data_IF_334988840131
#
_entry.id   IF_334988840131
#
_cell.length_a   1.000
_cell.length_b   1.000
_cell.length_c   1.000
_cell.angle_alpha   90.00
_cell.angle_beta   90.00
_cell.angle_gamma   90.00
#
_symmetry.space_group_name_H-M   'P 1'
#
loop_
_entity.id
_entity.type
_entity.pdbx_description
1 polymer ?
#
# COMPACT_ATOMS: atom_id res chain seq x y z
N UNK A 1 17.81 -17.74 -51.88
CA UNK A 1 18.32 -18.73 -50.93
C UNK A 1 17.38 -18.38 -49.98
N UNK A 2 17.34 -19.26 -49.04
CA UNK A 2 16.55 -19.29 -47.89
C UNK A 2 17.98 -19.62 -46.58
N UNK A 3 17.70 -18.77 -45.72
CA UNK A 3 18.74 -19.07 -44.37
C UNK A 3 18.00 -18.70 -43.23
N UNK A 4 18.16 -19.48 -42.42
CA UNK A 4 17.94 -19.12 -40.95
C UNK A 4 18.37 -18.40 -40.07
N UNK A 5 16.80 -18.45 -39.48
CA UNK A 5 17.00 -17.16 -38.41
C UNK A 5 17.57 -17.44 -37.19
N UNK A 6 18.68 -16.58 -37.03
CA UNK A 6 19.09 -16.87 -35.65
C UNK A 6 18.37 -16.88 -34.48
N UNK A 7 18.32 -17.55 -33.41
CA UNK A 7 18.05 -17.29 -31.79
C UNK A 7 18.92 -16.05 -31.20
N UNK A 8 17.94 -15.29 -31.02
CA UNK A 8 18.50 -13.79 -30.28
C UNK A 8 17.47 -13.53 -29.00
N UNK A 9 16.81 -14.46 -28.49
CA UNK A 9 16.19 -14.21 -27.48
C UNK A 9 17.04 -14.11 -26.32
N UNK A 10 16.32 -13.04 -25.36
CA UNK A 10 17.06 -12.67 -24.42
C UNK A 10 18.30 -11.69 -24.33
N UNK A 11 18.96 -11.79 -25.73
CA UNK A 11 19.74 -11.01 -25.95
C UNK A 11 20.20 -9.00 -25.61
N UNK A 12 20.34 -8.56 -25.83
CA UNK A 12 20.45 -7.10 -25.51
C UNK A 12 19.82 -6.46 -27.37
N UNK A 13 19.25 -5.61 -27.26
CA UNK A 13 18.78 -5.17 -28.90
C UNK A 13 19.74 -5.11 -29.71
N UNK A 14 20.83 -4.64 -29.37
CA UNK A 14 22.12 -4.16 -30.18
C UNK A 14 22.72 -5.26 -30.66
N UNK A 15 23.17 -6.23 -29.59
CA UNK A 15 23.51 -7.63 -29.77
C UNK A 15 22.61 -8.60 -31.12
N UNK A 16 21.01 -8.62 -30.99
CA UNK A 16 20.53 -9.03 -31.51
C UNK A 16 20.40 -7.87 -32.75
N UNK A 17 20.29 -7.17 -33.23
CA UNK A 17 20.44 -6.10 -34.47
C UNK A 17 21.82 -7.10 -34.85
N UNK A 18 22.76 -6.76 -34.65
CA UNK A 18 23.92 -7.50 -35.02
C UNK A 18 24.03 -8.80 -35.67
N UNK A 19 23.54 -10.11 -34.60
CA UNK A 19 23.40 -11.28 -35.18
C UNK A 19 22.82 -11.10 -36.58
N UNK A 20 21.73 -10.65 -36.20
CA UNK A 20 20.32 -10.63 -37.24
C UNK A 20 21.33 -9.79 -38.63
N UNK A 21 21.67 -9.05 -38.73
CA UNK A 21 21.88 -8.38 -39.52
C UNK A 21 23.43 -9.16 -40.40
N UNK A 22 24.53 -9.36 -39.23
CA UNK A 22 25.55 -10.99 -39.79
C UNK A 22 25.03 -11.27 -40.57
N UNK A 23 24.16 -12.21 -40.32
CA UNK A 23 23.09 -13.81 -41.13
C UNK A 23 22.25 -13.04 -42.18
N UNK A 24 22.49 -11.47 -42.77
CA UNK A 24 21.65 -11.79 -43.79
C UNK A 24 20.29 -10.97 -43.75
N UNK A 25 19.83 -10.91 -42.55
CA UNK A 25 18.79 -9.94 -42.44
C UNK A 25 18.24 -8.92 -42.03
N UNK A 26 17.35 -8.05 -42.04
CA UNK A 26 16.86 -7.02 -41.62
C UNK A 26 15.67 -6.77 -40.46
N UNK A 27 16.90 -6.11 -39.85
CA UNK A 27 15.97 -6.28 -38.02
C UNK A 27 15.14 -4.84 -37.89
N UNK A 28 13.97 -5.02 -37.42
CA UNK A 28 13.35 -3.82 -36.89
C UNK A 28 13.30 -4.32 -35.27
N UNK A 29 12.90 -3.32 -34.51
CA UNK A 29 12.28 -3.34 -33.36
C UNK A 29 10.91 -3.08 -32.71
N UNK A 30 10.29 -3.98 -32.20
CA UNK A 30 9.12 -2.97 -31.72
C UNK A 30 8.80 -3.32 -29.89
N UNK A 31 8.26 -2.72 -29.03
CA UNK A 31 8.57 -2.86 -27.81
C UNK A 31 7.31 -2.90 -27.04
N UNK A 32 7.71 -4.22 -26.01
CA UNK A 32 6.55 -4.55 -25.39
C UNK A 32 6.78 -4.75 -23.89
N UNK A 33 6.01 -4.29 -23.23
CA UNK A 33 6.12 -4.84 -21.49
C UNK A 33 5.99 -6.20 -21.07
N UNK A 34 7.21 -6.95 -20.61
CA UNK A 34 7.40 -8.27 -20.17
C UNK A 34 7.79 -8.21 -18.82
N UNK A 35 7.33 -9.11 -18.00
CA UNK A 35 7.72 -9.20 -16.46
C UNK A 35 8.81 -10.18 -16.39
N UNK A 36 9.26 -11.34 -17.79
CA UNK A 36 10.21 -11.97 -16.87
C UNK A 36 11.78 -11.98 -17.93
N UNK A 37 11.68 -11.11 -18.84
CA UNK A 37 12.49 -10.58 -19.84
C UNK A 37 13.22 -9.00 -19.34
N UNK A 38 14.16 -8.81 -18.57
CA UNK A 38 14.91 -7.90 -18.44
C UNK A 38 14.91 -6.79 -19.74
N UNK A 39 14.56 -5.16 -19.01
CA UNK A 39 14.62 -4.23 -20.00
C UNK A 39 15.30 -3.93 -21.23
N UNK A 40 15.26 -3.96 -22.52
CA UNK A 40 16.14 -3.83 -23.54
C UNK A 40 16.42 -5.35 -24.00
N UNK A 41 16.25 -6.42 -23.83
CA UNK A 41 16.57 -7.57 -23.84
C UNK A 41 15.17 -8.35 -25.27
N UNK A 42 15.70 -8.81 -25.89
CA UNK A 42 14.91 -9.45 -26.98
C UNK A 42 13.66 -10.37 -26.33
N UNK A 43 12.43 -10.24 -26.25
CA UNK A 43 11.50 -11.71 -26.47
C UNK A 43 11.14 -12.27 -27.19
N UNK A 44 11.24 -12.06 -28.11
CA UNK A 44 10.92 -13.01 -29.60
C UNK A 44 11.08 -12.36 -30.86
N UNK A 45 11.61 -13.17 -31.70
CA UNK A 45 11.19 -12.57 -33.21
C UNK A 45 10.28 -13.05 -34.10
N UNK A 46 9.91 -12.38 -34.90
CA UNK A 46 9.57 -13.14 -36.03
C UNK A 46 9.85 -12.26 -37.97
N UNK A 47 10.55 -13.19 -38.56
CA UNK A 47 9.75 -14.98 -38.54
C UNK A 47 10.71 -15.15 -37.18
N UNK A 48 10.11 -16.32 -36.39
CA UNK A 48 10.50 -17.37 -35.55
C UNK A 48 11.87 -17.71 -35.44
N UNK A 49 12.49 -17.69 -34.55
CA UNK A 49 13.82 -18.31 -34.47
C UNK A 49 13.89 -19.70 -35.37
N UNK A 50 15.10 -20.12 -35.61
CA UNK A 50 15.41 -20.74 -36.20
C UNK A 50 14.04 -21.40 -37.40
N UNK A 51 13.45 -20.52 -37.65
CA UNK A 51 12.57 -20.52 -38.69
C UNK A 51 13.81 -20.35 -40.35
N UNK A 52 13.50 -20.72 -41.41
CA UNK A 52 13.91 -20.23 -42.56
C UNK A 52 13.06 -19.07 -43.34
N UNK A 53 14.48 -17.94 -43.63
CA UNK A 53 13.74 -16.93 -44.20
C UNK A 53 14.26 -16.62 -45.47
N UNK A 54 13.93 -15.95 -46.49
CA UNK A 54 14.87 -15.31 -47.76
C UNK A 54 15.61 -14.53 -47.37
N UNK A 55 16.99 -14.19 -47.68
CA UNK A 55 18.10 -13.24 -47.44
C UNK A 55 17.27 -11.82 -47.58
N UNK A 56 17.48 -10.81 -46.38
CA UNK A 56 17.23 -9.60 -46.83
C UNK A 56 15.71 -9.56 -46.28
N UNK A 57 15.27 -10.58 -45.88
CA UNK A 57 13.67 -10.66 -45.04
C UNK A 57 13.68 -9.61 -43.60
N UNK A 58 12.98 -8.79 -43.55
CA UNK A 58 12.62 -8.28 -42.23
C UNK A 58 12.49 -8.93 -41.13
N UNK A 59 12.92 -8.88 -40.49
CA UNK A 59 12.79 -10.02 -38.98
C UNK A 59 12.80 -8.73 -37.82
N UNK A 60 11.54 -8.67 -37.27
CA UNK A 60 11.24 -8.13 -36.10
C UNK A 60 11.33 -8.41 -35.19
N UNK A 61 12.08 -7.98 -34.23
CA UNK A 61 12.40 -8.15 -32.68
C UNK A 61 11.13 -7.54 -32.10
N UNK A 62 10.33 -8.26 -30.89
CA UNK A 62 9.88 -7.37 -29.55
C UNK A 62 11.00 -7.55 -29.08
N UNK A 63 11.17 -6.62 -28.18
CA UNK A 63 12.09 -6.39 -27.55
C UNK A 63 11.52 -5.31 -26.12
N UNK A 64 11.89 -5.86 -24.92
CA UNK A 64 10.83 -5.76 -23.57
C UNK A 64 11.04 -4.46 -23.00
N UNK A 65 10.21 -3.83 -22.66
CA UNK A 65 10.13 -2.54 -21.82
C UNK A 65 10.52 -2.58 -20.44
N UNK A 66 10.67 -3.92 -19.87
CA UNK A 66 10.40 -4.59 -18.58
C UNK A 66 8.87 -4.94 -17.96
N UNK A 67 9.06 -4.97 -16.53
CA UNK A 67 7.96 -5.39 -16.21
C UNK A 67 7.02 -3.60 -16.12
N UNK A 68 5.46 -4.26 -16.68
CA UNK A 68 4.79 -2.62 -16.23
C UNK A 68 4.68 -2.74 -14.83
N UNK A 69 4.76 -1.26 -14.24
CA UNK A 69 4.78 -0.63 -13.16
C UNK A 69 3.07 0.45 -13.32
N UNK A 70 3.43 -0.45 -11.54
CA UNK A 70 1.84 0.29 -11.16
C UNK A 70 2.20 1.40 -10.45
N UNK A 71 1.16 2.80 -10.38
CA UNK A 71 1.83 3.83 -9.12
C UNK A 71 0.99 3.33 -8.16
N UNK A 72 1.37 3.58 -6.68
CA UNK A 72 0.38 2.85 -5.44
C UNK A 72 0.02 4.13 -4.96
N UNK A 73 -1.52 3.92 -5.00
CA UNK A 73 -2.39 5.22 -4.27
C UNK A 73 -2.32 5.56 -3.24
N UNK A 74 -2.91 6.83 -2.73
CA UNK A 74 -2.71 7.43 -1.64
C UNK A 74 -4.33 6.97 -0.83
N UNK A 75 -4.17 5.59 0.40
CA UNK A 75 -5.04 5.33 0.58
C UNK A 75 -5.37 5.65 1.97
N UNK A 76 -4.65 6.32 2.71
CA UNK A 76 -4.59 7.03 4.10
C UNK A 76 -5.60 7.51 4.26
N UNK A 77 -6.40 7.79 5.31
CA UNK A 77 -7.82 8.51 6.03
C UNK A 77 -8.96 7.55 5.43
N UNK A 78 -8.82 6.79 4.45
CA UNK A 78 -9.64 6.13 3.97
C UNK A 78 -10.14 5.08 4.80
N UNK A 79 -11.96 4.42 3.88
CA UNK A 79 -11.72 2.64 4.95
C UNK A 79 -11.39 2.09 4.59
N UNK A 80 -10.85 0.91 5.26
CA UNK A 80 -10.49 -0.55 4.85
C UNK A 80 -11.07 -1.00 3.72
N UNK A 81 -12.28 -0.72 3.18
CA UNK A 81 -13.02 -1.48 1.91
C UNK A 81 -12.87 -0.21 1.16
N UNK A 82 -12.80 0.82 0.93
CA UNK A 82 -12.24 1.62 -0.14
C UNK A 82 -10.67 1.73 -0.63
N UNK A 83 -9.77 1.56 0.57
CA UNK A 83 -8.45 1.36 0.63
C UNK A 83 -7.79 0.01 -0.46
N UNK A 84 -8.78 -1.04 -0.23
CA UNK A 84 -8.85 -2.10 -0.80
C UNK A 84 -9.28 -2.22 -1.87
N UNK A 85 -9.91 -1.46 -2.25
CA UNK A 85 -10.88 -1.55 -3.77
C UNK A 85 -10.10 -0.67 -4.60
N UNK A 86 -9.14 0.35 -4.01
CA UNK A 86 -8.52 1.49 -4.68
C UNK A 86 -7.05 0.65 -5.03
N UNK A 87 -5.90 -0.29 -3.91
CA UNK A 87 -5.29 -0.39 -4.08
C UNK A 87 -5.26 -2.01 -5.61
N UNK A 88 -6.57 -2.38 -5.64
CA UNK A 88 -7.07 -3.56 -6.48
C UNK A 88 -7.01 -2.96 -7.81
N UNK A 89 -7.43 -1.75 -7.83
CA UNK A 89 -8.14 -1.19 -9.02
C UNK A 89 -6.56 -0.55 -9.65
N UNK A 90 -5.28 -0.41 -8.89
CA UNK A 90 -4.23 0.11 -9.47
C UNK A 90 -3.71 -0.58 -9.79
N UNK A 91 -3.95 -2.18 -9.67
CA UNK A 91 -3.50 -3.27 -10.33
C UNK A 91 -2.47 -4.05 -8.75
N UNK A 92 -2.41 -3.48 -8.17
CA UNK A 92 -1.74 -3.67 -6.77
C UNK A 92 -2.54 -4.73 -5.92
N UNK A 93 -2.08 -5.49 -4.91
CA UNK A 93 -2.21 -6.38 -4.08
C UNK A 93 -2.55 -5.93 -2.32
N UNK A 94 -3.75 -6.24 -2.00
CA UNK A 94 -3.33 -5.61 -0.14
C UNK A 94 -2.40 -6.93 0.10
N UNK A 95 -1.97 -6.74 0.83
CA UNK A 95 -0.92 -7.08 2.11
C UNK A 95 -1.62 -7.62 3.37
N UNK A 96 -0.75 -7.45 4.02
CA UNK A 96 -1.06 -7.66 5.61
C UNK A 96 -1.67 -6.65 6.01
N UNK A 97 -2.34 -6.73 7.01
CA UNK A 97 -3.03 -5.43 7.83
C UNK A 97 -3.42 -5.84 9.22
N UNK A 98 -2.96 -4.63 9.92
CA UNK A 98 -2.32 -4.58 11.16
C UNK A 98 -3.35 -3.27 11.61
N UNK A 99 -3.90 -3.14 12.99
CA UNK A 99 -4.48 -2.06 13.74
C UNK A 99 -3.42 -1.57 14.95
N UNK A 100 -3.72 -0.51 15.27
CA UNK A 100 -3.03 0.36 15.74
C UNK A 100 -3.81 1.82 16.72
N UNK A 101 -4.12 2.01 17.83
CA UNK A 101 -4.59 3.29 17.94
C UNK A 101 -4.15 4.50 17.53
N UNK A 102 -4.99 5.39 17.28
CA UNK A 102 -5.13 7.16 16.62
C UNK A 102 -5.73 7.58 17.08
N UNK A 103 -5.34 8.85 17.80
CA UNK A 103 -6.95 10.06 18.02
C UNK A 103 -6.98 11.00 17.04
N UNK A 104 -6.46 10.61 15.89
CA UNK A 104 -6.51 11.32 14.94
C UNK A 104 -7.38 11.25 13.69
N UNK A 105 -7.20 9.53 13.29
CA UNK A 105 -8.19 8.82 12.36
C UNK A 105 -9.00 8.09 12.91
N UNK A 106 -9.81 7.94 12.33
CA UNK A 106 -11.33 7.25 13.03
C UNK A 106 -11.35 5.89 12.70
N UNK A 107 -11.37 5.03 13.89
CA UNK A 107 -11.72 3.53 14.04
C UNK A 107 -12.24 2.77 12.18
N UNK A 108 -11.04 1.94 11.94
CA UNK A 108 -11.81 1.65 10.76
C UNK A 108 -11.00 1.97 9.20
N UNK A 109 -10.42 2.98 9.63
CA UNK A 109 -9.85 4.03 8.30
C UNK A 109 -7.93 3.67 8.71
N UNK A 110 -7.19 3.42 7.36
CA UNK A 110 -5.89 3.55 7.16
C UNK A 110 -5.24 4.87 7.74
N UNK A 111 -4.45 4.70 8.72
CA UNK A 111 -3.10 4.85 9.15
C UNK A 111 -2.15 4.99 8.41
N UNK A 112 -1.33 3.97 8.07
CA UNK A 112 -0.60 3.74 6.98
C UNK A 112 -0.10 3.09 6.02
N UNK A 113 0.63 3.40 5.28
CA UNK A 113 0.63 2.19 3.71
C UNK A 113 2.06 2.04 4.07
N UNK A 114 2.62 0.82 3.77
CA UNK A 114 3.56 0.40 3.51
C UNK A 114 4.63 0.68 2.24
N UNK A 115 3.83 1.46 1.44
CA UNK A 115 4.15 1.57 -0.07
C UNK A 115 4.58 3.11 0.28
N UNK A 116 5.01 4.09 -0.22
CA UNK A 116 4.94 5.33 -0.10
C UNK A 116 3.92 5.87 -1.42
N UNK A 117 2.59 6.76 -1.44
CA UNK A 117 2.02 7.01 -2.35
C UNK A 117 2.49 7.41 -3.53
N UNK A 118 2.11 7.42 -4.58
CA UNK A 118 2.81 7.89 -6.17
C UNK A 118 4.66 6.88 -6.28
N UNK A 119 4.74 5.96 -5.60
CA UNK A 119 5.63 5.35 -5.62
C UNK A 119 5.47 4.11 -7.14
N UNK A 120 6.46 3.94 -7.71
CA UNK A 120 6.18 3.31 -8.83
C UNK A 120 6.74 1.67 -8.44
N UNK A 121 5.95 0.81 -9.02
CA UNK A 121 5.84 -0.41 -8.46
C UNK A 121 5.48 -1.69 -9.54
N UNK A 122 6.39 -2.89 -9.34
CA UNK A 122 5.55 -4.02 -10.36
C UNK A 122 4.33 -4.36 -10.56
N UNK A 123 3.62 -4.51 -11.13
CA UNK A 123 1.65 -5.26 -10.94
C UNK A 123 2.09 -6.07 -9.76
N UNK A 124 1.05 -5.96 -9.28
CA UNK A 124 0.70 -6.79 -8.10
C UNK A 124 1.64 -7.39 -7.14
N UNK A 125 2.38 -6.18 -6.56
CA UNK A 125 3.49 -5.69 -5.56
C UNK A 125 2.30 -5.70 -4.65
N UNK A 126 2.11 -6.63 -2.68
CA UNK A 126 1.46 -6.12 -2.05
C UNK A 126 1.99 -4.56 -0.69
N UNK A 127 0.62 -4.23 -1.01
CA UNK A 127 0.83 -3.09 -0.09
C UNK A 127 -0.19 -3.28 1.27
N UNK A 128 0.90 -3.08 2.48
CA UNK A 128 0.27 -3.75 4.15
C UNK A 128 -0.70 -2.21 4.40
N UNK A 129 -1.55 -2.34 5.22
CA UNK A 129 -2.37 -1.19 5.72
C UNK A 129 -1.97 -1.34 7.40
N UNK A 130 -2.01 0.02 7.68
CA UNK A 130 -2.32 -0.06 9.55
C UNK A 130 -3.35 0.53 9.61
N UNK A 131 -4.55 -0.06 10.06
CA UNK A 131 -5.63 0.61 10.41
C UNK A 131 -5.94 1.33 12.04
N UNK A 132 -6.72 2.41 12.05
CA UNK A 132 -6.95 3.06 13.25
C UNK A 132 -7.75 2.10 14.18
N UNK A 133 -7.67 1.33 15.27
CA UNK A 133 -8.62 1.35 16.12
C UNK A 133 -9.54 1.74 17.10
N UNK A 134 -9.28 3.13 16.55
CA UNK A 134 -9.90 4.61 17.28
C UNK A 134 -8.47 4.98 18.38
N UNK A 135 -9.50 6.04 18.86
CA UNK A 135 -8.71 6.60 20.31
C UNK A 135 -8.82 5.77 21.48
N UNK A 136 -7.93 5.76 22.14
CA UNK A 136 -7.88 4.61 23.53
C UNK A 136 -7.94 5.83 24.54
N UNK A 137 -8.23 7.42 24.56
CA UNK A 137 -8.27 7.96 25.04
C UNK A 137 -10.12 7.96 25.71
N UNK A 138 -10.57 8.19 26.92
CA UNK A 138 -11.66 8.12 27.39
C UNK A 138 -12.07 9.48 27.84
N UNK A 139 -12.91 10.22 27.24
CA UNK A 139 -13.61 11.21 27.63
C UNK A 139 -13.99 11.15 29.19
N UNK A 140 -13.90 12.01 30.15
CA UNK A 140 -13.91 12.14 31.06
C UNK A 140 -15.38 12.81 31.52
N UNK A 141 -16.16 12.33 32.21
CA UNK A 141 -17.75 13.12 32.44
C UNK A 141 -17.54 13.94 33.55
N UNK A 142 -18.31 14.84 33.60
CA UNK A 142 -18.64 15.97 34.95
C UNK A 142 -19.38 15.04 36.24
N UNK A 143 -18.41 15.15 36.95
CA UNK A 143 -19.10 14.24 38.20
C UNK A 143 -19.38 15.14 39.31
N UNK A 144 -19.22 16.32 39.16
CA UNK A 144 -19.21 17.05 40.53
C UNK A 144 -20.80 17.15 40.83
N UNK A 145 -20.93 17.55 42.32
CA UNK A 145 -22.31 17.13 43.02
C UNK A 145 -22.93 15.52 43.32
N UNK A 146 -22.04 14.40 42.45
CA UNK A 146 -22.46 13.08 42.27
C UNK A 146 -21.55 12.35 43.61
N UNK A 147 -21.96 11.23 44.04
CA UNK A 147 -21.27 10.31 45.02
C UNK A 147 -20.34 9.95 44.59
N UNK A 148 -18.96 9.82 45.42
CA UNK A 148 -17.96 8.90 44.68
C UNK A 148 -18.26 7.84 44.55
N UNK A 149 -19.36 7.29 44.95
CA UNK A 149 -19.23 5.54 44.31
C UNK A 149 -19.30 5.19 42.64
N UNK A 150 -20.32 6.42 42.27
CA UNK A 150 -20.57 6.97 41.28
C UNK A 150 -19.59 6.71 40.36
N UNK A 151 -18.60 8.16 40.76
CA UNK A 151 -17.04 7.61 39.82
C UNK A 151 -16.11 6.69 39.80
N UNK A 152 -16.62 6.07 41.21
CA UNK A 152 -15.66 4.72 41.20
C UNK A 152 -16.01 3.94 40.15
N UNK A 153 -17.24 3.63 40.04
CA UNK A 153 -18.20 2.84 39.41
C UNK A 153 -17.70 2.94 37.79
N UNK A 154 -17.88 4.21 37.50
CA UNK A 154 -17.64 4.83 35.79
C UNK A 154 -15.90 4.52 35.71
N UNK A 155 -15.52 4.83 36.68
CA UNK A 155 -13.92 4.79 36.19
C UNK A 155 -13.72 3.40 36.14
N UNK A 156 -13.52 2.29 36.97
CA UNK A 156 -13.15 1.11 36.56
C UNK A 156 -13.92 0.86 35.29
N UNK A 157 -15.30 0.75 34.69
CA UNK A 157 -16.05 0.56 33.57
C UNK A 157 -15.49 1.03 32.38
N UNK A 158 -14.79 1.91 32.67
CA UNK A 158 -13.79 2.62 31.41
C UNK A 158 -12.20 2.65 31.34
N UNK A 159 -11.78 1.54 32.91
CA UNK A 159 -10.54 0.66 32.55
C UNK A 159 -9.69 2.06 33.52
N UNK A 160 -9.90 2.95 33.90
CA UNK A 160 -9.31 4.24 34.52
C UNK A 160 -9.30 4.08 36.17
N UNK A 161 -8.48 4.59 36.67
CA UNK A 161 -8.09 4.21 38.16
C UNK A 161 -8.68 5.45 38.74
N UNK A 162 -9.78 5.69 39.75
CA UNK A 162 -9.99 6.96 40.44
C UNK A 162 -9.74 6.72 41.92
N UNK A 163 -9.57 7.99 42.39
CA UNK A 163 -8.82 8.29 43.86
C UNK A 163 -9.10 9.24 44.65
N UNK A 164 -9.46 9.31 45.84
CA UNK A 164 -9.80 10.52 46.73
C UNK A 164 -8.42 11.42 47.16
N UNK A 165 -8.85 12.76 47.04
CA UNK A 165 -7.46 13.29 46.97
C UNK A 165 -7.37 13.89 48.42
N UNK A 166 -8.54 14.52 49.06
CA UNK A 166 -8.58 15.28 50.30
C UNK A 166 -10.53 15.21 50.61
N UNK A 167 -10.73 15.57 51.87
CA UNK A 167 -12.26 16.65 51.83
C UNK A 167 -12.24 17.79 51.81
N UNK A 168 -12.47 18.63 51.50
CA UNK A 168 -12.76 20.44 51.50
C UNK A 168 -14.64 20.44 52.06
N UNK A 169 -14.73 21.68 52.69
CA UNK A 169 -15.51 22.23 53.18
C UNK A 169 -16.37 23.01 52.20
N UNK A 170 -17.92 23.18 51.48
CA UNK A 170 -18.24 23.62 50.53
C UNK A 170 -19.32 23.98 50.96
N UNK A 171 -19.91 25.18 50.46
CA UNK A 171 -21.22 25.78 50.84
C UNK A 171 -22.29 25.15 49.53
N UNK A 172 -21.65 24.86 48.51
CA UNK A 172 -22.21 24.41 47.29
C UNK A 172 -22.57 22.59 47.37
N UNK A 173 -21.99 22.50 47.77
CA UNK A 173 -22.30 21.12 47.59
C UNK A 173 -22.33 20.33 48.86
N UNK A 174 -23.28 19.14 48.62
CA UNK A 174 -23.21 18.41 49.70
C UNK A 174 -22.49 17.77 50.36
N UNK A 175 -22.48 17.12 51.53
CA UNK A 175 -21.65 16.30 52.03
C UNK A 175 -21.81 15.18 51.79
N UNK A 176 -20.27 14.83 51.55
CA UNK A 176 -19.79 13.15 50.58
C UNK A 176 -20.06 13.21 49.13
N UNK A 177 -20.46 14.68 48.70
CA UNK A 177 -20.37 14.69 47.23
C UNK A 177 -19.38 15.05 46.54
N UNK A 178 -18.67 14.92 45.44
CA UNK A 178 -17.45 15.41 44.60
C UNK A 178 -17.31 16.77 44.21
N UNK A 179 -16.99 17.89 44.55
CA UNK A 179 -16.34 19.22 44.75
C UNK A 179 -15.77 19.43 43.01
N UNK A 180 -14.68 18.93 42.61
CA UNK A 180 -13.65 19.10 41.84
C UNK A 180 -12.96 17.47 41.37
N UNK A 181 -12.73 17.38 40.31
CA UNK A 181 -12.07 16.30 39.99
C UNK A 181 -10.88 16.76 38.94
N UNK A 182 -9.84 15.66 38.86
CA UNK A 182 -8.55 15.90 38.32
C UNK A 182 -7.79 14.88 37.37
N UNK A 183 -7.92 14.89 36.14
CA UNK A 183 -8.09 15.37 35.26
C UNK A 183 -9.80 16.31 35.16
N UNK A 184 -9.99 17.44 34.88
CA UNK A 184 -11.33 17.67 34.38
C UNK A 184 -12.30 17.37 33.69
N UNK A 185 -13.25 17.36 33.33
CA UNK A 185 -14.14 16.80 31.76
C UNK A 185 -14.41 17.37 31.07
N UNK A 186 -14.19 16.55 29.88
CA UNK A 186 -13.87 17.21 28.58
C UNK A 186 -13.61 15.72 27.69
#
# INVERSE_FOLDING_TARGET
>A
KEIIVPDVSGMSEDEAQEKLTDAGFKPTSEFQYDDNVAEGNVISTTPAANSKAAKDTQVKMIVSKGAQKKTVPDVRGKSEADARSEIQAAGLTVGSTSTQHDDSVAKGNVISQSVTPGKKVSAGTAVNLVLSSGSDKVSIQNFAGKDEEELLSWASQNGLNASKQKDEYSSNYEEGTIISMSPASG
#
